data_IF_221788810452
#
_entry.id   IF_221788810452
#
_cell.length_a   1.000
_cell.length_b   1.000
_cell.length_c   1.000
_cell.angle_alpha   90.00
_cell.angle_beta   90.00
_cell.angle_gamma   90.00
#
_symmetry.space_group_name_H-M   'P 1'
#
loop_
_entity.id
_entity.type
_entity.pdbx_description
1 polymer ?
#
# COMPACT_ATOMS: atom_id res chain seq x y z
N UNK A 1 -2.47 13.21 0.32
CA UNK A 1 -1.95 11.99 0.93
C UNK A 1 -0.75 11.81 -0.73
N UNK A 2 0.71 12.00 -0.38
CA UNK A 2 1.93 11.60 -1.10
C UNK A 2 2.20 10.68 -1.81
N UNK A 3 2.49 9.96 -2.86
CA UNK A 3 3.04 9.04 -2.83
C UNK A 3 4.12 8.24 -2.29
N UNK A 4 5.03 9.36 -1.68
CA UNK A 4 6.09 8.91 -0.84
C UNK A 4 5.66 8.41 0.45
N UNK A 5 4.21 8.49 0.89
CA UNK A 5 3.89 8.26 1.98
C UNK A 5 3.53 7.17 1.49
N UNK A 6 2.92 6.60 1.07
CA UNK A 6 2.10 5.55 1.04
C UNK A 6 3.47 4.57 0.57
N UNK A 7 3.89 4.74 -0.41
CA UNK A 7 5.17 3.84 -0.72
C UNK A 7 6.07 3.76 0.67
N UNK A 8 6.19 4.63 1.55
CA UNK A 8 7.29 4.32 2.77
C UNK A 8 6.45 3.55 3.82
N UNK A 9 4.74 4.04 3.92
CA UNK A 9 4.57 3.30 4.51
C UNK A 9 4.00 1.50 3.98
N UNK A 10 4.20 1.02 2.96
CA UNK A 10 4.21 -0.10 2.51
C UNK A 10 5.64 -1.15 2.52
N UNK A 11 6.47 0.12 2.06
CA UNK A 11 8.18 -0.77 2.60
C UNK A 11 8.62 -0.39 3.91
N UNK A 12 8.01 0.73 4.79
CA UNK A 12 8.66 0.40 6.17
C UNK A 12 8.15 -0.55 7.14
N UNK A 13 6.10 -0.08 7.60
CA UNK A 13 5.75 -1.03 8.48
C UNK A 13 5.52 -2.30 8.14
N UNK A 14 5.56 -2.73 7.19
CA UNK A 14 5.40 -4.24 5.93
C UNK A 14 6.81 -5.30 5.54
N UNK A 15 7.71 -4.18 5.56
CA UNK A 15 8.65 -4.98 4.89
C UNK A 15 8.60 -5.30 3.77
N UNK A 16 7.84 -4.39 2.59
CA UNK A 16 7.35 -4.98 1.13
C UNK A 16 8.78 -4.61 0.80
N UNK A 17 9.25 -5.17 -0.40
CA UNK A 17 10.44 -4.64 -1.37
C UNK A 17 9.79 -3.56 -2.37
N UNK A 18 10.59 -1.95 -2.79
CA UNK A 18 10.18 -1.76 -4.23
C UNK A 18 9.99 -2.17 -4.93
N UNK A 19 11.00 -3.15 -5.00
CA UNK A 19 10.55 -4.24 -6.28
C UNK A 19 9.47 -5.09 -6.61
N UNK A 20 8.86 -5.87 -5.57
CA UNK A 20 7.25 -5.63 -5.49
C UNK A 20 6.31 -5.01 -5.64
N UNK A 21 6.50 -3.52 -5.45
CA UNK A 21 5.27 -2.48 -5.78
C UNK A 21 6.08 -1.97 -7.25
N UNK A 22 5.20 -1.99 -7.89
CA UNK A 22 5.24 -1.41 -9.56
C UNK A 22 4.73 -0.17 -9.66
N UNK A 23 3.61 0.20 -10.03
CA UNK A 23 2.85 1.45 -10.55
C UNK A 23 2.25 1.98 -9.53
N UNK A 24 2.81 3.32 -9.34
CA UNK A 24 1.73 4.29 -8.55
C UNK A 24 0.89 5.21 -8.79
N UNK A 25 -0.23 5.62 -8.98
CA UNK A 25 -1.16 6.22 -9.15
C UNK A 25 -1.90 6.68 -8.39
N UNK A 26 -1.81 8.08 -7.89
CA UNK A 26 -1.85 8.85 -7.19
C UNK A 26 -3.14 9.82 -7.50
N UNK A 27 -4.66 9.40 -6.83
CA UNK A 27 -5.57 10.38 -7.20
C UNK A 27 -5.98 11.25 -5.92
N UNK A 28 -6.61 12.53 -6.01
CA UNK A 28 -7.24 13.53 -5.00
C UNK A 28 -7.90 12.34 -4.30
N UNK A 29 -8.46 11.56 -4.15
CA UNK A 29 -10.00 11.04 -3.61
C UNK A 29 -8.97 9.65 -3.45
N UNK A 30 -8.44 8.78 -4.03
CA UNK A 30 -8.20 7.49 -3.96
C UNK A 30 -6.75 7.38 -4.28
N UNK A 31 -5.66 6.46 -3.75
CA UNK A 31 -4.29 5.71 -4.58
C UNK A 31 -4.29 4.50 -5.51
N UNK A 32 -4.11 4.39 -6.23
CA UNK A 32 -3.44 2.84 -6.45
C UNK A 32 -2.32 2.34 -6.63
N UNK A 33 -1.83 0.94 -6.16
CA UNK A 33 -0.38 0.76 -6.09
C UNK A 33 -0.58 -0.83 -6.72
N UNK A 34 0.23 -0.49 -7.87
CA UNK A 34 0.31 -2.21 -8.41
C UNK A 34 1.25 -2.89 -7.52
N UNK A 35 0.48 -3.86 -7.09
CA UNK A 35 1.71 -4.90 -6.29
C UNK A 35 1.35 -6.87 -6.86
N UNK A 36 2.53 -7.02 -6.54
CA UNK A 36 2.35 -8.53 -6.86
C UNK A 36 1.81 -9.41 -6.51
N UNK A 37 1.03 -10.36 -7.07
CA UNK A 37 -0.26 -10.78 -6.42
C UNK A 37 0.28 -11.90 -5.57
N UNK A 38 1.08 -12.34 -5.55
CA UNK A 38 2.18 -13.27 -4.40
C UNK A 38 1.74 -12.41 -3.13
N UNK A 39 2.15 -11.51 -2.87
CA UNK A 39 2.41 -10.58 -2.18
C UNK A 39 0.86 -9.77 -1.62
N UNK A 40 0.27 -9.40 -2.46
CA UNK A 40 -0.97 -8.78 -2.86
C UNK A 40 -1.83 -9.12 -1.18
N UNK A 41 -1.72 -10.28 -1.00
CA UNK A 41 -2.76 -10.73 0.15
C UNK A 41 -2.20 -10.61 1.51
N UNK A 42 -0.94 -10.75 1.25
CA UNK A 42 0.13 -10.79 2.38
C UNK A 42 -0.15 -8.73 2.78
N UNK A 43 -0.06 -7.71 2.00
CA UNK A 43 0.41 -6.42 1.96
C UNK A 43 -1.68 -6.11 1.95
N UNK A 44 -2.62 -6.47 1.82
CA UNK A 44 -3.75 -6.53 2.07
C UNK A 44 -4.18 -6.75 3.69
N UNK A 45 -4.07 -7.90 4.39
CA UNK A 45 -3.81 -8.54 5.73
C UNK A 45 -2.95 -7.08 6.55
N UNK A 46 -1.54 -6.75 6.32
CA UNK A 46 -1.13 -5.93 6.79
C UNK A 46 -1.46 -4.37 6.52
N UNK A 47 -2.04 -3.84 5.83
CA UNK A 47 -2.55 -2.74 5.58
C UNK A 47 -3.86 -2.60 5.97
N UNK A 48 -4.62 -3.45 6.49
CA UNK A 48 -5.89 -3.45 6.88
C UNK A 48 -5.90 -3.31 8.61
N UNK A 49 -4.64 -4.02 9.18
CA UNK A 49 -4.17 -3.96 10.54
C UNK A 49 -2.82 -2.68 10.50
N UNK A 50 -2.60 -2.59 9.68
CA UNK A 50 -1.72 -1.33 9.84
C UNK A 50 -2.21 -0.08 9.57
N UNK A 51 -1.73 0.88 10.53
CA UNK A 51 -2.08 2.26 10.67
C UNK A 51 -1.23 3.16 9.58
N UNK A 52 -1.49 3.27 8.06
CA UNK A 52 -0.98 4.49 7.68
C UNK A 52 -0.66 5.47 8.42
N UNK A 53 0.31 6.16 8.93
CA UNK A 53 0.64 7.66 9.50
C UNK A 53 -0.06 7.66 10.43
N UNK A 54 -0.74 6.73 11.22
CA UNK A 54 -1.75 6.77 12.28
C UNK A 54 -3.20 6.77 12.13
N UNK A 55 -3.46 6.77 10.92
CA UNK A 55 -4.68 6.38 10.67
C UNK A 55 -4.84 5.35 10.06
N UNK A 56 -6.21 4.92 10.42
CA UNK A 56 -6.96 3.49 9.51
C UNK A 56 -6.80 3.79 8.28
N UNK A 57 -6.32 3.35 7.61
CA UNK A 57 -6.81 4.01 5.88
C UNK A 57 -7.66 2.59 5.30
N UNK A 58 -9.18 2.39 4.96
CA UNK A 58 -9.32 1.67 4.26
C UNK A 58 -8.52 0.65 2.93
N UNK A 59 -8.18 -0.20 3.08
CA UNK A 59 -7.76 -0.69 1.70
C UNK A 59 -8.17 -1.83 1.31
N UNK A 60 -8.54 -1.99 -0.30
CA UNK A 60 -9.10 -2.61 -0.80
C UNK A 60 -8.36 -2.95 -2.14
N UNK A 61 -8.29 -4.68 -2.09
CA UNK A 61 -7.71 -5.37 -3.19
C UNK A 61 -8.62 -5.40 -4.42
N UNK A 62 -8.30 -4.66 -5.31
CA UNK A 62 -8.87 -4.89 -6.82
C UNK A 62 -7.92 -5.99 -7.52
N UNK A 63 -8.90 -6.87 -8.05
CA UNK A 63 -8.70 -7.67 -8.76
C UNK A 63 -8.83 -7.98 -10.50
#
# INVERSE_FOLDING_TARGET
MRPGDVLGALTGDMGFDGADIGKITVHPAHVYVAIRQNMAQKAYKQLQNGKIKGKSCRVRLLK
#
